data_IF_686094277695
#
_entry.id   IF_686094277695
#
_cell.length_a   1.000
_cell.length_b   1.000
_cell.length_c   1.000
_cell.angle_alpha   90.00
_cell.angle_beta   90.00
_cell.angle_gamma   90.00
#
_symmetry.space_group_name_H-M   'P 1'
#
loop_
_entity.id
_entity.type
_entity.pdbx_description
1 polymer ?
#
# COMPACT_ATOMS: atom_id res chain seq x y z
N UNK A 1 6.99 -35.48 38.27
CA UNK A 1 6.40 -35.00 37.17
C UNK A 1 7.81 -33.94 36.98
N UNK A 2 8.43 -34.78 36.49
CA UNK A 2 9.92 -34.40 35.70
C UNK A 2 10.23 -32.40 35.24
N UNK A 3 11.04 -32.01 35.55
CA UNK A 3 11.51 -30.82 35.22
C UNK A 3 11.38 -30.62 34.10
N UNK A 4 10.92 -30.08 32.71
CA UNK A 4 10.56 -29.80 31.98
C UNK A 4 11.37 -28.23 31.59
N UNK A 5 12.62 -27.89 32.28
CA UNK A 5 13.79 -27.15 31.86
C UNK A 5 14.32 -27.91 30.87
N UNK A 6 13.08 -27.61 29.65
CA UNK A 6 14.54 -28.23 28.00
C UNK A 6 15.23 -27.00 27.91
N UNK A 7 16.47 -27.46 28.16
CA UNK A 7 18.04 -26.50 28.01
C UNK A 7 17.40 -25.25 26.51
N UNK A 8 17.36 -24.49 26.80
CA UNK A 8 17.24 -23.17 25.72
C UNK A 8 18.59 -23.71 24.50
N UNK A 9 18.59 -23.93 23.65
CA UNK A 9 19.46 -24.29 22.76
C UNK A 9 20.56 -22.94 22.71
N UNK A 10 22.03 -23.71 23.47
CA UNK A 10 22.84 -22.46 23.26
C UNK A 10 23.16 -21.50 22.43
N UNK A 11 22.67 -21.52 20.81
CA UNK A 11 22.27 -20.54 19.82
C UNK A 11 21.48 -19.91 19.73
N UNK A 12 20.42 -20.47 20.69
CA UNK A 12 18.27 -19.38 20.45
C UNK A 12 19.22 -18.14 21.47
N UNK A 13 19.99 -18.57 22.70
CA UNK A 13 20.31 -17.77 23.70
C UNK A 13 20.99 -16.90 23.22
N UNK A 14 22.55 -16.78 22.76
CA UNK A 14 23.37 -16.42 22.08
C UNK A 14 22.20 -15.21 20.74
N UNK A 15 21.46 -15.81 20.00
CA UNK A 15 20.95 -14.98 19.30
C UNK A 15 20.21 -13.66 19.94
N UNK A 16 19.05 -14.18 20.92
CA UNK A 16 18.58 -13.49 21.78
C UNK A 16 19.84 -12.53 22.99
N UNK A 17 20.61 -12.68 23.58
CA UNK A 17 21.51 -11.54 23.66
C UNK A 17 22.19 -10.74 22.66
N UNK A 18 22.08 -11.32 21.38
CA UNK A 18 22.98 -10.38 20.08
C UNK A 18 21.72 -9.56 20.15
N UNK A 19 20.45 -10.01 19.64
CA UNK A 19 18.86 -8.85 19.35
C UNK A 19 19.32 -8.13 20.80
N UNK A 20 19.53 -8.69 21.64
CA UNK A 20 19.24 -7.26 22.99
C UNK A 20 20.49 -6.17 22.74
N UNK A 21 21.36 -6.43 22.54
CA UNK A 21 22.72 -5.80 22.28
C UNK A 21 22.30 -5.10 21.17
N UNK A 22 21.79 -5.47 19.97
CA UNK A 22 21.69 -4.39 18.87
C UNK A 22 20.60 -3.90 19.26
N UNK A 23 19.37 -3.73 19.90
CA UNK A 23 18.08 -3.56 20.11
C UNK A 23 18.82 -1.73 21.00
N UNK A 24 19.32 -2.26 22.03
CA UNK A 24 20.15 -0.94 22.91
C UNK A 24 21.15 -0.24 22.07
N UNK A 25 21.72 -0.82 21.33
CA UNK A 25 22.67 0.20 20.29
C UNK A 25 21.96 0.87 19.45
N UNK A 26 20.72 0.12 18.44
CA UNK A 26 20.01 1.20 17.77
C UNK A 26 19.48 2.18 18.81
N UNK A 27 18.86 2.45 19.68
CA UNK A 27 18.32 3.16 20.92
C UNK A 27 18.99 4.10 21.15
N UNK A 28 20.33 3.70 21.27
CA UNK A 28 21.67 4.64 21.11
C UNK A 28 21.75 5.40 19.97
N UNK A 29 22.24 4.94 18.97
CA UNK A 29 21.87 5.48 17.63
C UNK A 29 20.93 6.46 16.98
N UNK A 30 19.88 6.06 17.54
CA UNK A 30 18.23 6.66 17.64
C UNK A 30 18.78 7.80 18.62
N UNK A 31 19.09 7.91 19.58
CA UNK A 31 19.14 9.05 20.56
C UNK A 31 20.37 10.35 20.27
N UNK A 32 21.64 9.43 19.39
CA UNK A 32 22.79 10.43 19.30
C UNK A 32 21.92 10.98 18.13
N UNK A 33 21.17 10.25 16.89
CA UNK A 33 21.36 10.82 15.50
C UNK A 33 19.67 12.42 16.10
N UNK A 34 18.92 11.95 16.72
CA UNK A 34 18.35 13.09 17.14
C UNK A 34 18.79 14.19 17.73
N UNK A 35 20.18 14.29 18.54
CA UNK A 35 20.89 15.53 19.53
C UNK A 35 21.37 15.52 17.92
N UNK A 36 21.98 15.09 17.09
CA UNK A 36 23.17 15.32 15.98
C UNK A 36 21.96 16.39 15.26
N UNK A 37 20.84 15.94 15.03
CA UNK A 37 19.69 16.43 13.97
C UNK A 37 19.30 17.78 14.72
N UNK A 38 19.10 18.28 16.03
CA UNK A 38 19.03 19.30 16.67
C UNK A 38 20.33 20.09 16.56
N UNK A 39 21.06 19.82 16.93
CA UNK A 39 23.08 20.29 17.09
C UNK A 39 22.61 20.95 15.52
N UNK A 40 22.88 20.08 14.54
CA UNK A 40 22.67 20.98 13.29
C UNK A 40 21.74 21.93 13.02
N UNK A 41 20.35 21.99 13.63
CA UNK A 41 19.60 23.16 12.96
C UNK A 41 20.47 24.24 14.23
N UNK A 42 20.67 23.92 15.27
CA UNK A 42 21.03 25.14 16.05
C UNK A 42 22.43 25.57 15.22
N UNK A 43 23.67 24.86 14.76
CA UNK A 43 24.12 25.43 14.14
C UNK A 43 24.24 26.26 12.97
N UNK A 44 22.84 25.63 12.42
CA UNK A 44 22.65 26.84 10.96
C UNK A 44 21.82 27.38 11.46
N UNK A 45 21.35 27.87 12.10
CA UNK A 45 20.11 29.44 12.89
C UNK A 45 21.68 30.18 13.42
N UNK A 46 22.50 29.41 14.18
CA UNK A 46 23.29 30.47 14.64
C UNK A 46 24.83 30.69 13.62
N UNK A 47 24.82 30.08 12.52
CA UNK A 47 25.62 30.99 11.31
C UNK A 47 24.98 31.76 10.83
N UNK A 48 23.45 31.81 10.26
CA UNK A 48 22.73 32.38 9.83
C UNK A 48 22.60 33.41 10.73
N UNK A 49 22.35 33.48 11.91
CA UNK A 49 22.52 35.05 12.60
C UNK A 49 23.21 36.01 12.54
N UNK A 50 24.72 34.96 12.54
CA UNK A 50 26.07 35.61 12.69
C UNK A 50 26.61 36.28 10.80
N UNK A 51 25.99 35.68 10.00
CA UNK A 51 26.39 35.93 8.59
C UNK A 51 25.15 37.23 8.74
N UNK A 52 23.88 37.22 9.21
CA UNK A 52 23.01 38.52 9.16
C UNK A 52 24.01 39.97 10.07
N UNK A 53 24.38 39.36 11.16
CA UNK A 53 24.94 40.56 12.05
C UNK A 53 26.43 40.83 11.29
N UNK A 54 27.23 40.40 10.19
CA UNK A 54 28.15 40.77 9.97
C UNK A 54 28.05 41.92 8.60
N UNK A 55 27.00 40.84 7.77
CA UNK A 55 26.50 42.31 6.80
C UNK A 55 25.81 43.50 7.32
N UNK A 56 25.00 43.52 8.43
CA UNK A 56 24.37 45.04 9.24
C UNK A 56 25.36 45.21 9.44
N UNK A 57 26.62 45.02 9.84
CA UNK A 57 27.82 45.66 10.34
C UNK A 57 28.56 46.13 9.82
N UNK A 58 28.93 45.66 8.15
CA UNK A 58 29.47 46.07 7.31
C UNK A 58 28.44 47.32 6.29
N UNK A 59 27.06 47.45 6.45
CA UNK A 59 26.56 48.02 6.09
C UNK A 59 27.12 49.11 6.60
N UNK A 60 26.33 49.41 7.68
CA UNK A 60 26.37 50.16 8.96
C UNK A 60 27.68 51.61 8.40
N UNK A 61 28.73 50.77 8.64
CA UNK A 61 30.06 50.57 8.18
C UNK A 61 30.37 51.76 6.73
N UNK A 62 29.92 51.23 5.83
CA UNK A 62 29.84 51.69 4.55
C UNK A 62 28.80 52.82 4.23
N UNK A 63 27.51 52.82 4.80
CA UNK A 63 26.56 53.87 4.79
C UNK A 63 27.22 54.90 5.76
N UNK A 64 28.47 54.61 6.84
CA UNK A 64 28.91 55.95 7.51
C UNK A 64 29.56 56.58 6.47
N UNK A 65 30.82 55.72 5.69
CA UNK A 65 31.51 55.75 4.80
C UNK A 65 31.21 56.78 3.42
N UNK A 66 29.73 56.97 3.50
CA UNK A 66 29.30 57.70 2.04
C UNK A 66 30.10 56.95 0.79
N UNK A 67 30.20 56.04 0.70
CA UNK A 67 30.68 55.25 -0.44
C UNK A 67 29.86 54.76 -1.47
N UNK A 68 28.86 55.37 -2.32
CA UNK A 68 27.58 54.86 -3.07
C UNK A 68 28.07 53.82 -3.50
N UNK A 69 29.39 53.41 -4.44
CA UNK A 69 29.68 52.78 -5.25
C UNK A 69 30.10 51.48 -4.45
N UNK A 70 30.15 51.41 -3.77
CA UNK A 70 30.49 50.09 -2.92
C UNK A 70 29.08 49.40 -2.26
N UNK A 71 28.28 50.29 -1.89
CA UNK A 71 27.02 50.49 -1.73
C UNK A 71 26.12 49.11 -2.89
N UNK A 72 26.31 50.66 -4.28
CA UNK A 72 25.79 49.33 -5.29
C UNK A 72 26.22 48.53 -5.50
N UNK A 73 27.65 48.10 -5.76
CA UNK A 73 28.28 47.09 -5.38
C UNK A 73 27.42 45.82 -4.86
N UNK A 74 27.68 45.83 -3.76
CA UNK A 74 26.70 45.10 -2.84
C UNK A 74 25.22 44.79 -2.69
N UNK A 75 24.72 46.13 -2.88
CA UNK A 75 23.25 45.74 -3.58
C UNK A 75 23.01 45.02 -4.64
N UNK A 76 23.84 45.06 -5.74
CA UNK A 76 23.90 43.83 -7.00
C UNK A 76 24.26 42.30 -6.73
N UNK A 77 25.47 42.60 -5.58
CA UNK A 77 25.85 41.26 -4.98
C UNK A 77 24.65 40.11 -4.56
N UNK A 78 24.39 40.91 -3.33
CA UNK A 78 22.86 40.79 -2.46
C UNK A 78 21.74 40.04 -3.46
N UNK A 79 21.11 41.36 -4.72
CA UNK A 79 20.30 40.66 -5.11
C UNK A 79 20.53 39.90 -6.21
N UNK A 80 21.99 39.83 -6.54
CA UNK A 80 22.06 38.22 -7.66
C UNK A 80 21.99 37.04 -7.14
N UNK A 81 22.49 37.14 -5.82
CA UNK A 81 22.71 36.05 -4.62
C UNK A 81 21.17 35.87 -4.50
N UNK A 82 20.13 36.36 -4.43
CA UNK A 82 18.97 35.78 -3.67
C UNK A 82 17.98 35.61 -5.60
N UNK A 83 18.70 36.00 -6.03
CA UNK A 83 17.88 35.38 -7.88
C UNK A 83 18.62 34.21 -7.74
N UNK A 84 19.60 33.65 -7.36
CA UNK A 84 20.48 32.71 -7.45
C UNK A 84 19.69 31.85 -6.93
N UNK A 85 19.79 32.08 -5.95
CA UNK A 85 18.76 31.87 -4.42
C UNK A 85 16.90 30.97 -4.97
N UNK A 86 16.67 32.12 -5.02
CA UNK A 86 15.48 31.93 -5.72
C UNK A 86 15.06 31.12 -6.85
N UNK A 87 15.90 31.04 -8.04
CA UNK A 87 16.07 30.40 -8.90
C UNK A 87 15.99 28.85 -8.86
N UNK A 88 16.81 28.90 -7.44
CA UNK A 88 17.23 26.90 -7.32
C UNK A 88 16.42 26.69 -6.55
N UNK A 89 15.94 27.44 -5.40
CA UNK A 89 14.27 26.83 -4.61
C UNK A 89 13.25 26.61 -5.47
N UNK A 90 12.79 27.56 -6.92
CA UNK A 90 12.10 27.20 -7.91
C UNK A 90 12.15 25.94 -8.38
N UNK A 91 13.50 25.90 -9.15
CA UNK A 91 13.69 24.43 -9.66
C UNK A 91 13.60 23.10 -8.54
N UNK A 92 14.03 23.91 -7.63
CA UNK A 92 13.80 22.32 -6.36
C UNK A 92 12.23 21.72 -6.53
N UNK A 93 11.47 22.59 -5.86
CA UNK A 93 9.81 23.04 -6.10
C UNK A 93 9.39 22.59 -7.52
N UNK A 94 9.85 22.70 -8.72
CA UNK A 94 9.23 22.17 -9.73
C UNK A 94 9.47 21.15 -10.03
N UNK A 95 11.16 20.31 -9.64
CA UNK A 95 11.79 19.21 -9.52
C UNK A 95 10.74 18.05 -9.01
N UNK A 96 9.71 18.35 -7.60
CA UNK A 96 9.86 17.98 -6.51
C UNK A 96 7.95 18.05 -6.90
N UNK A 97 7.44 19.04 -7.37
CA UNK A 97 6.09 18.52 -8.23
C UNK A 97 5.66 17.74 -9.23
N UNK A 98 6.83 17.67 -9.82
CA UNK A 98 6.82 17.32 -11.16
C UNK A 98 6.87 15.84 -10.67
N UNK A 99 7.42 14.92 -9.71
CA UNK A 99 8.01 13.69 -8.58
C UNK A 99 6.35 13.53 -8.59
N UNK A 100 5.85 14.49 -7.53
CA UNK A 100 4.34 14.15 -7.04
C UNK A 100 2.93 13.63 -8.04
N UNK A 101 3.26 14.76 -8.96
CA UNK A 101 2.28 14.43 -9.93
C UNK A 101 2.70 13.35 -10.71
N UNK A 102 3.64 12.80 -10.78
CA UNK A 102 3.88 11.13 -11.75
C UNK A 102 3.49 10.24 -10.50
N UNK A 103 3.83 10.35 -8.77
CA UNK A 103 3.69 9.44 -8.09
C UNK A 103 1.87 9.44 -8.00
N UNK A 104 1.10 10.41 -8.01
CA UNK A 104 0.28 10.62 -7.38
C UNK A 104 -0.58 9.96 -8.84
N UNK A 105 -0.65 10.04 -10.13
CA UNK A 105 -1.20 9.37 -11.53
C UNK A 105 -0.88 7.75 -11.24
N UNK A 106 0.34 7.13 -10.99
CA UNK A 106 0.59 5.59 -10.88
C UNK A 106 -0.33 5.20 -9.67
N UNK A 107 -0.25 6.10 -8.54
CA UNK A 107 -1.20 5.34 -7.43
C UNK A 107 -2.33 5.43 -7.69
N UNK A 108 -3.14 6.52 -7.88
CA UNK A 108 -4.43 6.14 -8.82
C UNK A 108 -4.51 5.27 -9.78
N UNK A 109 -4.08 4.86 -10.53
CA UNK A 109 -3.76 4.24 -12.11
C UNK A 109 -3.79 2.63 -11.17
N UNK A 110 -2.97 2.03 -10.37
CA UNK A 110 -2.70 1.27 -9.64
C UNK A 110 -3.52 0.94 -8.85
N UNK A 111 -4.76 1.84 -7.93
CA UNK A 111 -5.67 1.45 -7.81
C UNK A 111 -6.46 1.46 -8.08
N UNK A 112 -7.02 2.18 -9.30
CA UNK A 112 -7.96 1.69 -10.28
C UNK A 112 -7.95 0.51 -11.02
N UNK A 113 -7.13 -0.19 -11.17
CA UNK A 113 -6.67 -0.78 -11.60
C UNK A 113 -7.28 -2.39 -11.16
N UNK A 114 -7.52 -2.35 -9.46
CA UNK A 114 -7.72 -3.13 -8.63
C UNK A 114 -6.35 -4.16 -8.47
N UNK A 115 -5.13 -3.23 -8.23
CA UNK A 115 -4.22 -4.41 -8.25
C UNK A 115 -3.80 -5.05 -6.59
N UNK A 116 -3.05 -6.15 -6.73
CA UNK A 116 -2.82 -6.93 -5.14
C UNK A 116 -2.14 -5.75 -4.72
N UNK A 117 -2.53 -5.50 -2.90
CA UNK A 117 -1.79 -4.74 -1.83
C UNK A 117 -0.23 -5.18 -1.93
N UNK A 118 0.26 -6.26 -1.84
CA UNK A 118 1.01 -6.77 -1.93
C UNK A 118 2.46 -6.55 -2.96
N UNK A 119 1.78 -6.11 -4.47
CA UNK A 119 2.54 -6.26 -5.32
C UNK A 119 2.14 -4.26 -5.70
N UNK A 120 1.30 -3.39 -5.00
CA UNK A 120 1.33 -2.42 -5.42
C UNK A 120 3.00 -1.65 -5.17
N UNK A 121 3.57 -1.72 -4.26
CA UNK A 121 4.70 -1.09 -4.35
C UNK A 121 5.95 -1.62 -5.33
N UNK A 122 6.15 -2.47 -5.29
CA UNK A 122 6.87 -2.98 -6.45
C UNK A 122 6.89 -2.68 -8.35
N UNK A 123 5.62 -2.96 -8.25
CA UNK A 123 4.62 -2.05 -9.03
C UNK A 123 5.12 -0.32 -9.76
N UNK A 124 4.61 0.39 -8.37
CA UNK A 124 4.87 1.67 -8.19
C UNK A 124 6.37 1.84 -8.59
N UNK A 125 7.29 1.30 -7.87
CA UNK A 125 8.63 1.50 -8.86
C UNK A 125 9.25 1.32 -9.90
N UNK A 126 8.27 -0.28 -10.07
CA UNK A 126 8.58 -0.01 -11.78
C UNK A 126 8.04 1.11 -12.76
N UNK A 127 6.50 1.70 -12.14
CA UNK A 127 6.35 2.45 -13.79
C UNK A 127 6.90 3.80 -12.96
N UNK A 128 7.88 4.29 -12.38
CA UNK A 128 8.34 5.51 -11.44
C UNK A 128 9.42 5.32 -12.50
N UNK A 129 10.30 4.32 -12.48
CA UNK A 129 11.59 4.51 -13.07
C UNK A 129 11.38 4.28 -15.10
N UNK A 130 10.18 3.85 -15.74
CA UNK A 130 9.75 4.44 -16.84
C UNK A 130 9.11 5.81 -16.99
N UNK A 131 8.22 6.30 -16.08
CA UNK A 131 7.94 7.55 -16.11
C UNK A 131 8.53 8.59 -16.67
N UNK A 132 8.02 9.74 -17.29
CA UNK A 132 8.84 11.05 -17.91
C UNK A 132 7.92 12.12 -17.78
N UNK A 133 8.02 13.49 -17.73
CA UNK A 133 7.65 14.49 -17.58
C UNK A 133 7.95 15.30 -18.53
N UNK A 134 6.43 15.51 -19.69
CA UNK A 134 6.47 15.85 -20.85
C UNK A 134 5.33 16.52 -21.13
N UNK A 135 5.68 18.08 -21.43
CA UNK A 135 4.74 18.63 -21.99
C UNK A 135 3.44 19.14 -20.77
N UNK A 136 3.83 18.94 -19.69
CA UNK A 136 2.84 19.20 -18.21
C UNK A 136 2.18 17.82 -17.95
N UNK A 137 2.34 16.48 -18.46
CA UNK A 137 1.92 15.73 -18.12
C UNK A 137 2.96 14.57 -17.82
N UNK A 138 2.51 13.37 -17.14
CA UNK A 138 3.44 12.32 -16.88
C UNK A 138 2.96 11.71 -18.22
N UNK A 139 4.27 10.90 -18.77
CA UNK A 139 4.28 9.83 -19.61
C UNK A 139 4.72 8.99 -19.71
N UNK A 140 4.46 7.67 -19.89
CA UNK A 140 4.98 6.57 -19.89
C UNK A 140 5.17 5.58 -21.46
N UNK A 141 6.27 5.64 -22.23
CA UNK A 141 6.00 5.06 -23.41
C UNK A 141 5.27 6.13 -24.74
N UNK A 142 5.76 7.28 -24.35
CA UNK A 142 4.33 8.17 -24.93
C UNK A 142 3.48 8.31 -24.79
N UNK A 143 2.72 7.38 -23.81
CA UNK A 143 1.28 7.42 -23.60
C UNK A 143 1.03 7.93 -21.76
N UNK A 144 -0.22 8.81 -22.13
CA UNK A 144 -0.59 9.19 -20.44
C UNK A 144 -0.47 8.55 -19.59
N UNK A 145 0.30 8.28 -18.14
CA UNK A 145 0.36 7.25 -16.91
C UNK A 145 -0.22 6.17 -16.99
N UNK A 146 -2.24 6.97 -16.79
CA UNK A 146 -3.16 5.94 -16.63
C UNK A 146 -3.68 4.86 -17.83
N UNK A 147 -3.50 5.62 -19.16
CA UNK A 147 -3.60 4.76 -20.07
C UNK A 147 -2.86 3.40 -20.21
N UNK A 148 -1.28 3.81 -20.26
CA UNK A 148 -0.37 2.98 -20.05
C UNK A 148 -0.39 2.08 -18.92
N UNK A 149 -1.03 2.04 -17.81
CA UNK A 149 -0.91 0.93 -16.55
C UNK A 149 -2.30 0.31 -16.95
N UNK A 150 -3.61 1.12 -17.11
CA UNK A 150 -4.53 0.34 -17.51
C UNK A 150 -4.17 -0.55 -18.89
N UNK A 151 -3.37 -0.16 -19.91
CA UNK A 151 -3.45 -0.97 -20.53
C UNK A 151 -1.89 -2.38 -21.00
N UNK A 152 -1.22 -2.31 -19.77
CA UNK A 152 -0.92 -2.73 -19.17
C UNK A 152 -1.14 -3.85 -18.47
N UNK A 153 -2.11 -3.48 -17.16
CA UNK A 153 -2.77 -4.31 -16.96
C UNK A 153 -3.93 -5.09 -17.21
N UNK A 154 -4.38 -5.01 -18.26
CA UNK A 154 -5.21 -5.44 -19.56
C UNK A 154 -4.62 -6.61 -20.28
N UNK A 155 -3.00 -6.42 -20.24
CA UNK A 155 -1.96 -7.63 -20.75
C UNK A 155 -2.14 -8.63 -20.41
N UNK A 156 -1.17 -10.01 -21.15
CA UNK A 156 -1.40 -11.23 -21.11
C UNK A 156 0.21 -11.02 -19.36
N UNK A 157 1.02 -10.67 -18.64
CA UNK A 157 1.77 -10.16 -17.95
C UNK A 157 1.40 -9.21 -16.74
N UNK A 158 0.48 -8.17 -17.26
CA UNK A 158 0.07 -7.42 -16.30
C UNK A 158 -1.35 -7.85 -15.48
N UNK A 159 -2.31 -8.63 -16.21
CA UNK A 159 -3.69 -9.56 -15.56
C UNK A 159 -3.04 -10.29 -14.25
N UNK A 160 -1.99 -10.73 -14.30
CA UNK A 160 -1.67 -11.64 -13.47
C UNK A 160 -1.57 -10.77 -12.14
N UNK A 161 -1.59 -9.61 -11.77
CA UNK A 161 -1.19 -8.48 -11.09
C UNK A 161 -2.87 -7.99 -10.27
N UNK A 162 -3.80 -8.34 -11.12
CA UNK A 162 -5.05 -7.46 -10.78
C UNK A 162 -5.71 -8.25 -10.39
N UNK A 163 -6.33 -8.04 -9.24
CA UNK A 163 -7.05 -8.92 -7.95
C UNK A 163 -8.65 -8.91 -9.54
N UNK A 164 -9.24 -10.46 -9.67
CA UNK A 164 -10.20 -10.47 -10.01
C UNK A 164 -11.64 -9.63 -9.21
N UNK A 165 -12.48 -9.38 -9.94
CA UNK A 165 -13.63 -8.35 -9.71
C UNK A 165 -13.90 -9.52 -8.36
N UNK A 166 -14.38 -8.81 -7.48
CA UNK A 166 -14.96 -9.85 -6.15
C UNK A 166 -16.08 -10.75 -5.94
N UNK A 167 -15.99 -11.88 -7.01
CA UNK A 167 -17.01 -12.65 -7.09
C UNK A 167 -17.28 -13.31 -6.32
N UNK A 168 -18.27 -12.47 -5.03
CA UNK A 168 -19.02 -12.78 -4.05
C UNK A 168 -20.01 -14.18 -4.15
N UNK A 169 -19.16 -15.74 -4.68
CA UNK A 169 -19.44 -16.67 -4.74
C UNK A 169 -19.20 -17.46 -2.84
N UNK A 170 -18.52 -16.66 -2.37
CA UNK A 170 -18.39 -17.06 -0.40
C UNK A 170 -19.72 -15.98 0.05
N UNK A 171 -20.67 -15.43 -0.47
CA UNK A 171 -22.03 -15.24 0.02
C UNK A 171 -23.21 -15.87 -0.71
N UNK A 172 -22.82 -17.11 -1.26
CA UNK A 172 -24.03 -18.17 -1.60
C UNK A 172 -24.37 -18.89 0.10
N UNK A 173 -24.88 -17.97 0.39
CA UNK A 173 -25.97 -18.33 1.23
C UNK A 173 -27.10 -19.10 1.08
N UNK A 174 -26.55 -20.65 1.11
CA UNK A 174 -27.00 -22.01 1.22
C UNK A 174 -28.46 -21.57 2.01
N UNK A 175 -29.55 -21.29 1.00
CA UNK A 175 -31.07 -20.74 1.34
C UNK A 175 -31.01 -21.49 2.88
N UNK A 176 -31.07 -20.14 3.59
CA UNK A 176 -31.28 -20.42 5.11
C UNK A 176 -32.75 -20.36 5.08
N UNK A 177 -33.98 -20.25 4.34
CA UNK A 177 -35.26 -19.81 4.33
C UNK A 177 -36.20 -21.14 3.39
N UNK A 178 -35.52 -22.57 3.79
CA UNK A 178 -36.34 -23.33 3.77
C UNK A 178 -36.73 -23.74 4.99
N UNK A 179 -37.70 -23.48 5.84
CA UNK A 179 -38.42 -24.02 6.53
C UNK A 179 -38.78 -25.60 6.53
N UNK A 180 -37.78 -26.01 6.95
CA UNK A 180 -38.06 -27.41 6.97
C UNK A 180 -39.57 -27.97 7.00
N UNK A 181 -40.13 -28.20 6.28
CA UNK A 181 -41.56 -29.00 6.72
C UNK A 181 -41.92 -29.60 7.82
N UNK A 182 -42.04 -29.57 9.16
CA UNK A 182 -42.01 -29.46 10.37
C UNK A 182 -42.78 -31.51 10.46
N UNK A 183 -42.21 -32.44 9.63
CA UNK A 183 -42.70 -33.44 9.21
C UNK A 183 -41.77 -34.36 9.30
N UNK A 184 -40.36 -33.87 8.99
CA UNK A 184 -39.22 -34.78 9.22
C UNK A 184 -38.65 -34.78 10.07
N UNK A 185 -37.70 -35.75 10.93
CA UNK A 185 -36.94 -36.27 12.12
C UNK A 185 -35.75 -36.29 11.12
N UNK A 186 -34.27 -35.58 11.46
CA UNK A 186 -33.17 -36.09 10.69
C UNK A 186 -32.83 -37.20 10.11
N UNK A 187 -32.99 -38.27 11.03
CA UNK A 187 -33.12 -40.29 10.66
C UNK A 187 -34.13 -40.00 9.29
N UNK A 188 -34.86 -39.50 9.24
CA UNK A 188 -36.14 -40.13 7.99
C UNK A 188 -35.33 -39.86 6.64
N UNK A 189 -34.68 -38.33 6.55
CA UNK A 189 -33.61 -37.42 5.87
C UNK A 189 -32.18 -38.10 5.14
N UNK A 190 -31.46 -38.28 6.16
CA UNK A 190 -30.10 -39.14 6.34
C UNK A 190 -29.76 -40.63 6.02
N UNK A 191 -30.41 -41.61 5.56
CA UNK A 191 -29.34 -42.65 5.23
C UNK A 191 -30.92 -43.96 4.83
N UNK A 192 -31.43 -44.31 5.52
CA UNK A 192 -32.66 -45.24 5.30
C UNK A 192 -33.45 -45.64 4.26
N UNK A 193 -34.01 -44.36 4.60
CA UNK A 193 -35.73 -44.78 3.96
C UNK A 193 -35.43 -44.31 2.15
N UNK A 194 -34.69 -43.20 1.61
CA UNK A 194 -34.14 -42.52 0.58
C UNK A 194 -33.63 -43.66 -0.54
N UNK A 195 -32.62 -44.65 0.50
CA UNK A 195 -31.96 -46.10 -0.23
C UNK A 195 -32.55 -46.62 -1.01
N UNK A 196 -34.07 -47.29 0.23
CA UNK A 196 -35.19 -48.21 0.46
C UNK A 196 -36.09 -47.65 -0.80
N UNK A 197 -36.46 -46.59 -1.00
CA UNK A 197 -37.29 -45.75 -2.18
C UNK A 197 -36.55 -46.13 -3.49
N UNK A 198 -35.37 -46.28 -3.84
CA UNK A 198 -34.60 -45.64 -4.86
C UNK A 198 -34.44 -47.26 -5.27
N UNK A 199 -34.43 -48.29 -4.66
CA UNK A 199 -34.62 -49.78 -4.91
C UNK A 199 -36.53 -50.54 -4.91
N UNK A 200 -37.23 -49.74 -4.34
CA UNK A 200 -38.60 -50.09 -4.42
C UNK A 200 -38.79 -49.61 -5.79
N UNK A 201 -38.31 -48.41 -6.41
CA UNK A 201 -39.01 -47.64 -7.91
C UNK A 201 -38.76 -48.57 -8.77
N UNK A 202 -37.92 -49.99 -8.66
CA UNK A 202 -37.38 -50.86 -9.62
C UNK A 202 -38.42 -52.07 -9.69
N UNK A 203 -38.42 -52.25 -8.13
CA UNK A 203 -39.08 -53.85 -8.26
C UNK A 203 -40.70 -53.28 -7.42
N UNK A 204 -41.30 -52.44 -7.20
CA UNK A 204 -42.49 -52.14 -7.01
C UNK A 204 -42.83 -50.79 -6.75
N UNK A 205 -43.21 -50.17 -8.26
CA UNK A 205 -43.73 -48.94 -8.37
C UNK A 205 -44.84 -48.51 -7.68
N UNK A 206 -45.59 -49.74 -7.44
CA UNK A 206 -47.04 -48.64 -6.76
C UNK A 206 -46.46 -48.08 -5.69
N UNK A 207 -45.99 -48.72 -4.64
CA UNK A 207 -45.33 -48.52 -3.30
C UNK A 207 -44.31 -47.51 -3.56
N UNK A 208 -43.69 -47.45 -4.46
CA UNK A 208 -42.50 -46.20 -4.44
C UNK A 208 -43.31 -44.74 -4.74
N UNK A 209 -44.10 -45.13 -5.72
CA UNK A 209 -44.79 -43.64 -6.09
C UNK A 209 -46.08 -43.36 -4.71
N UNK A 210 -46.55 -44.45 -3.80
CA UNK A 210 -47.05 -44.45 -2.94
C UNK A 210 -46.25 -43.62 -1.47
N UNK A 211 -45.12 -43.51 -1.97
CA UNK A 211 -43.94 -43.12 -0.63
C UNK A 211 -43.88 -42.17 -1.01
N UNK A 212 -43.32 -41.46 -2.48
CA UNK A 212 -43.45 -40.37 -2.98
C UNK A 212 -44.62 -39.24 -2.70
N UNK A 213 -45.49 -39.59 -3.07
CA UNK A 213 -46.71 -38.74 -2.69
C UNK A 213 -47.02 -38.60 -1.68
N UNK A 214 -46.82 -39.78 -0.49
CA UNK A 214 -46.96 -39.40 1.02
C UNK A 214 -45.65 -37.86 1.34
N UNK A 215 -44.98 -38.45 1.07
CA UNK A 215 -43.37 -37.63 1.31
C UNK A 215 -43.64 -35.85 0.80
N UNK A 216 -44.57 -35.88 -0.40
CA UNK A 216 -44.61 -34.33 -0.83
C UNK A 216 -43.85 -34.38 -1.88
N UNK A 217 -43.03 -35.24 -2.33
CA UNK A 217 -41.45 -35.15 -3.40
C UNK A 217 -42.58 -34.80 -4.78
N UNK A 218 -41.86 -33.86 -5.41
CA UNK A 218 -42.32 -33.73 -6.48
C UNK A 218 -42.41 -35.01 -7.83
N UNK A 219 -43.62 -34.19 -8.62
CA UNK A 219 -44.67 -36.11 -9.08
C UNK A 219 -43.18 -36.56 -10.34
N UNK A 220 -42.31 -35.52 -10.69
CA UNK A 220 -41.31 -35.56 -11.65
C UNK A 220 -40.56 -36.96 -11.29
N UNK A 221 -40.66 -37.51 -9.72
CA UNK A 221 -39.99 -38.72 -9.18
C UNK A 221 -41.15 -39.85 -9.16
N UNK A 222 -41.98 -39.56 -9.73
CA UNK A 222 -43.03 -41.12 -9.83
C UNK A 222 -42.63 -41.63 -10.86
N UNK A 223 -42.65 -43.32 -10.72
CA UNK A 223 -42.08 -44.03 -11.97
C UNK A 223 -43.01 -44.94 -12.61
#
# INVERSE_FOLDING_TARGET
MTDNTEKLDPKLAEALATIESLKESVTKLEGFNSVLKQENKDFKSAAQTAEQAREAAAEEAERANGDVAAIEKRLTDKFQKEIDKLTSERDTLSGDLRTIRVDNEITRALAEGNVFEHQLEPLSYMFKAKAKYENGAATIDGKPVGEFISAYLGGEVGSNFRRGTNNSGAGASGNTNTTVPSKWTKEEFLGTRSREAQLLARDNPTEHNAIVSQLGLPDSLKV
#
